data_IF_783560324427
#
_entry.id   IF_783560324427
#
_cell.length_a   1.000
_cell.length_b   1.000
_cell.length_c   1.000
_cell.angle_alpha   90.00
_cell.angle_beta   90.00
_cell.angle_gamma   90.00
#
_symmetry.space_group_name_H-M   'P 1'
#
loop_
_entity.id
_entity.type
_entity.pdbx_description
1 polymer ?
#
# COMPACT_ATOMS: atom_id res chain seq x y z
N UNK A 1 15.72 13.59 18.50
CA UNK A 1 16.32 12.99 17.48
C UNK A 1 15.29 11.75 17.13
N UNK A 2 13.68 11.79 17.09
CA UNK A 2 13.41 10.41 16.62
C UNK A 2 13.16 10.25 14.76
N UNK A 3 12.95 11.26 14.27
CA UNK A 3 12.97 10.46 12.86
C UNK A 3 14.18 10.28 12.19
N UNK A 4 15.37 10.41 12.61
CA UNK A 4 16.53 10.28 12.13
C UNK A 4 17.54 9.13 12.37
N UNK A 5 16.39 7.64 12.24
CA UNK A 5 17.26 6.55 12.87
C UNK A 5 16.92 5.91 11.72
N UNK A 6 18.99 5.76 10.86
CA UNK A 6 18.96 4.85 9.53
C UNK A 6 18.28 3.93 10.09
N UNK A 7 18.14 2.89 8.37
CA UNK A 7 17.51 1.97 8.66
C UNK A 7 17.70 0.69 9.18
N UNK A 8 17.84 -0.60 10.25
CA UNK A 8 19.00 -1.70 10.60
C UNK A 8 19.65 -2.18 9.39
N UNK A 9 19.01 -2.57 8.46
CA UNK A 9 19.21 -3.26 7.01
C UNK A 9 20.45 -2.51 6.56
N UNK A 10 20.36 -1.36 6.51
CA UNK A 10 21.32 -0.07 5.37
C UNK A 10 23.45 -0.16 6.59
N UNK A 11 23.12 -0.60 8.23
CA UNK A 11 23.19 -0.26 9.08
C UNK A 11 24.48 -2.12 8.30
N UNK A 12 23.65 -3.27 8.74
CA UNK A 12 24.10 -4.47 8.57
C UNK A 12 24.90 -4.37 7.17
N UNK A 13 24.54 -4.33 6.25
CA UNK A 13 25.58 -3.86 4.63
C UNK A 13 26.48 -2.98 5.16
N UNK A 14 26.94 -2.19 6.24
CA UNK A 14 28.03 -0.92 5.95
C UNK A 14 28.74 -1.52 7.48
N UNK A 15 28.20 -2.98 7.75
CA UNK A 15 29.00 -3.48 8.95
C UNK A 15 28.85 -2.61 9.94
N UNK A 16 28.38 -1.63 10.50
CA UNK A 16 27.62 -1.20 11.40
C UNK A 16 27.05 -1.94 12.42
N UNK A 17 27.46 -2.78 12.94
CA UNK A 17 26.47 -4.00 13.71
C UNK A 17 26.14 -3.58 15.09
N UNK A 18 27.56 -2.67 15.66
CA UNK A 18 26.74 -1.96 16.99
C UNK A 18 25.27 -1.05 16.81
N UNK A 19 25.37 -0.30 15.85
CA UNK A 19 24.43 0.81 15.79
C UNK A 19 23.26 0.06 15.44
N UNK A 20 23.09 -0.98 14.47
CA UNK A 20 22.20 -1.82 13.92
C UNK A 20 21.57 -2.96 15.20
N UNK A 21 22.38 -3.10 15.91
CA UNK A 21 21.49 -3.99 17.00
C UNK A 21 21.18 -2.76 18.01
N UNK A 22 21.60 -1.61 18.13
CA UNK A 22 20.85 -0.81 19.48
C UNK A 22 19.37 0.01 18.77
N UNK A 23 19.65 -0.03 17.23
CA UNK A 23 18.16 0.31 16.38
C UNK A 23 17.23 -0.59 16.37
N UNK A 24 17.29 -1.93 16.35
CA UNK A 24 16.86 -3.46 16.46
C UNK A 24 16.21 -3.23 17.95
N UNK A 25 16.63 -3.30 19.24
CA UNK A 25 16.35 -3.20 20.17
C UNK A 25 15.61 -1.98 20.69
N UNK A 26 15.77 -0.67 19.64
CA UNK A 26 14.84 0.73 20.03
C UNK A 26 13.86 0.05 19.38
N UNK A 27 13.35 -0.72 18.59
CA UNK A 27 12.14 -0.67 17.63
C UNK A 27 11.58 -1.81 18.29
N UNK A 28 12.25 -2.92 19.01
CA UNK A 28 11.99 -4.38 19.59
C UNK A 28 10.99 -3.54 21.11
N UNK A 29 11.99 -2.71 21.47
CA UNK A 29 10.99 -2.07 23.26
C UNK A 29 10.03 -1.73 22.70
N UNK A 30 9.90 -0.58 21.08
CA UNK A 30 8.26 -0.01 20.60
C UNK A 30 7.45 -1.33 20.51
N UNK A 31 7.96 -2.28 20.07
CA UNK A 31 6.87 -3.45 19.65
C UNK A 31 6.67 -4.09 20.62
N UNK A 32 6.79 -3.85 22.21
CA UNK A 32 6.91 -4.40 22.86
C UNK A 32 7.77 -6.37 22.72
N UNK A 33 8.83 -6.41 22.06
CA UNK A 33 9.15 -7.66 22.12
C UNK A 33 10.33 -7.48 23.18
N UNK A 34 10.58 -8.51 24.20
CA UNK A 34 11.61 -8.70 24.98
C UNK A 34 13.23 -9.72 24.20
N UNK A 35 12.99 -10.10 22.92
CA UNK A 35 14.24 -10.14 22.21
C UNK A 35 15.36 -9.13 22.18
N UNK A 36 16.41 -9.11 22.91
CA UNK A 36 17.88 -8.54 23.06
C UNK A 36 18.70 -9.13 22.07
N UNK A 37 18.76 -7.85 20.73
CA UNK A 37 20.01 -8.23 20.11
C UNK A 37 21.59 -7.84 19.92
N UNK A 38 22.87 -8.91 20.15
CA UNK A 38 23.62 -8.38 20.11
C UNK A 38 24.58 -8.11 19.01
N UNK A 39 25.75 -7.41 18.69
CA UNK A 39 26.57 -7.30 17.33
C UNK A 39 26.55 -8.75 17.38
N UNK A 40 27.04 -9.65 18.07
CA UNK A 40 27.48 -10.95 17.31
C UNK A 40 26.18 -12.19 17.10
N UNK A 41 25.50 -11.21 17.28
CA UNK A 41 24.28 -12.15 16.48
C UNK A 41 23.91 -11.56 15.32
N UNK A 42 23.98 -10.61 15.04
CA UNK A 42 24.02 -10.18 13.52
C UNK A 42 25.27 -10.51 12.61
N UNK A 43 26.09 -10.88 13.45
CA UNK A 43 27.42 -10.79 12.38
C UNK A 43 27.53 -12.69 11.61
N UNK A 44 26.10 -13.23 11.96
CA UNK A 44 26.23 -14.39 11.40
C UNK A 44 25.17 -14.20 10.24
N UNK A 45 24.66 -13.37 10.02
CA UNK A 45 24.05 -12.83 9.00
C UNK A 45 25.15 -12.64 7.79
N UNK A 46 25.22 -13.10 7.07
CA UNK A 46 25.99 -13.12 5.89
C UNK A 46 25.79 -12.15 4.97
N UNK A 47 26.36 -10.90 5.15
CA UNK A 47 26.12 -9.34 4.36
C UNK A 47 27.30 -10.30 3.25
N UNK A 48 26.41 -10.10 2.08
CA UNK A 48 26.78 -10.59 0.45
C UNK A 48 27.98 -9.44 0.26
N UNK A 49 29.46 -10.16 0.11
CA UNK A 49 30.59 -9.63 0.04
C UNK A 49 29.99 -8.60 -1.02
N UNK A 50 30.72 -7.41 -0.71
CA UNK A 50 30.96 -5.77 -1.29
C UNK A 50 31.51 -5.82 -2.99
N UNK A 51 32.18 -6.98 -2.92
CA UNK A 51 32.60 -7.16 -4.43
C UNK A 51 31.06 -7.40 -5.10
N UNK A 52 30.14 -7.73 -5.22
CA UNK A 52 29.26 -7.82 -5.81
C UNK A 52 28.18 -6.43 -6.17
N UNK A 53 28.63 -5.55 -5.63
CA UNK A 53 28.32 -4.52 -6.15
C UNK A 53 28.50 -4.59 -7.66
N UNK A 54 27.52 -5.04 -8.29
CA UNK A 54 27.13 -4.76 -9.68
C UNK A 54 26.02 -4.08 -9.68
N UNK A 55 26.62 -2.96 -10.11
CA UNK A 55 25.60 -1.97 -10.69
C UNK A 55 24.53 -2.59 -11.06
N UNK A 56 23.33 -2.54 -10.79
CA UNK A 56 22.11 -3.15 -11.53
C UNK A 56 21.84 -2.65 -12.35
N UNK A 57 22.04 -2.36 -13.27
CA UNK A 57 21.31 -1.91 -14.29
C UNK A 57 19.69 -2.06 -14.55
N UNK A 58 18.99 -1.64 -14.85
CA UNK A 58 17.57 -2.06 -14.95
C UNK A 58 17.41 -3.05 -15.39
N UNK A 59 17.75 -3.51 -16.92
CA UNK A 59 18.02 -4.47 -17.28
C UNK A 59 18.05 -6.16 -16.76
N UNK A 60 18.68 -5.69 -15.67
CA UNK A 60 19.39 -6.79 -14.42
C UNK A 60 17.90 -7.84 -13.95
N UNK A 61 16.79 -6.76 -13.67
CA UNK A 61 15.51 -7.25 -13.37
C UNK A 61 15.02 -7.92 -13.95
N UNK A 62 14.67 -7.89 -15.49
CA UNK A 62 14.79 -8.88 -16.23
C UNK A 62 15.35 -9.77 -16.63
N UNK A 63 16.43 -9.90 -15.87
CA UNK A 63 17.80 -10.85 -16.72
C UNK A 63 17.35 -12.19 -16.17
N UNK A 64 16.82 -12.49 -14.41
CA UNK A 64 16.57 -13.59 -13.63
C UNK A 64 14.91 -13.80 -14.15
N UNK A 65 14.56 -15.31 -14.29
CA UNK A 65 12.72 -15.26 -14.58
C UNK A 65 12.05 -15.30 -13.29
N UNK A 66 12.57 -15.40 -11.77
CA UNK A 66 11.86 -14.90 -10.76
C UNK A 66 11.77 -13.64 -10.74
N UNK A 67 12.71 -12.42 -10.70
CA UNK A 67 12.30 -11.20 -11.12
C UNK A 67 11.76 -9.99 -11.75
N UNK A 68 11.93 -11.21 -13.26
CA UNK A 68 10.62 -11.01 -14.19
C UNK A 68 9.29 -11.17 -13.77
N UNK A 69 8.98 -12.11 -13.31
CA UNK A 69 7.57 -11.95 -12.79
C UNK A 69 7.70 -11.52 -11.37
N UNK A 70 7.91 -10.96 -10.44
CA UNK A 70 8.20 -10.28 -9.29
C UNK A 70 7.89 -9.05 -9.81
N UNK A 71 8.67 -8.17 -10.80
CA UNK A 71 8.66 -6.68 -11.54
C UNK A 71 7.06 -7.00 -12.18
N UNK A 72 6.93 -7.81 -13.16
CA UNK A 72 5.60 -7.80 -13.83
C UNK A 72 4.69 -7.97 -12.93
N UNK A 73 4.42 -8.71 -11.65
CA UNK A 73 3.53 -8.84 -11.08
C UNK A 73 3.06 -7.52 -10.51
N UNK A 74 4.63 -6.32 -10.01
CA UNK A 74 4.11 -5.26 -9.03
C UNK A 74 4.10 -4.46 -10.18
N UNK A 75 4.40 -4.26 -11.80
CA UNK A 75 3.47 -3.24 -12.76
C UNK A 75 2.24 -3.46 -13.28
N UNK A 76 1.33 -4.93 -12.95
CA UNK A 76 0.54 -5.18 -13.25
C UNK A 76 -0.49 -4.75 -12.21
N UNK A 77 0.16 -4.77 -10.74
CA UNK A 77 -0.81 -4.46 -9.58
C UNK A 77 -1.16 -2.90 -9.78
N UNK A 78 0.12 -2.07 -10.25
CA UNK A 78 0.59 -0.70 -10.17
C UNK A 78 -0.15 -0.21 -11.44
N UNK A 79 -0.09 -0.86 -12.49
CA UNK A 79 -1.09 -0.27 -13.99
C UNK A 79 -2.83 -0.46 -13.44
N UNK A 80 -3.19 -1.83 -12.42
CA UNK A 80 -4.82 -1.97 -12.15
C UNK A 80 -4.87 -0.69 -10.89
N UNK A 81 -4.36 -0.44 -10.72
CA UNK A 81 -4.70 0.63 -9.60
C UNK A 81 -4.73 1.84 -10.55
N UNK A 82 -3.88 2.18 -10.82
CA UNK A 82 -3.88 3.77 -12.16
C UNK A 82 -4.91 3.76 -12.50
N UNK A 83 -5.35 2.34 -13.44
CA UNK A 83 -6.40 2.33 -14.46
C UNK A 83 -7.87 2.41 -13.62
N UNK A 84 -7.88 1.79 -12.71
CA UNK A 84 -9.16 1.68 -11.71
C UNK A 84 -9.18 3.27 -11.62
N UNK A 85 -7.76 4.16 -11.12
CA UNK A 85 -8.33 5.44 -10.07
C UNK A 85 -8.85 6.35 -11.72
N UNK A 86 -8.26 6.12 -12.75
CA UNK A 86 -8.91 6.90 -14.03
C UNK A 86 -9.90 7.48 -14.17
N UNK A 87 -10.63 5.54 -14.06
CA UNK A 87 -12.19 5.33 -13.98
C UNK A 87 -12.92 5.91 -13.32
N UNK A 88 -12.18 5.89 -12.10
CA UNK A 88 -13.05 6.16 -11.08
C UNK A 88 -13.28 7.91 -11.28
N UNK A 89 -12.35 8.78 -11.28
CA UNK A 89 -12.01 10.09 -11.28
C UNK A 89 -13.28 10.60 -12.87
N UNK A 90 -13.31 9.62 -14.10
CA UNK A 90 -14.46 10.02 -14.65
C UNK A 90 -15.64 10.16 -14.81
N UNK A 91 -16.23 8.82 -13.81
CA UNK A 91 -17.03 8.38 -13.44
C UNK A 91 -17.69 9.52 -12.43
N UNK A 92 -16.74 9.54 -11.34
CA UNK A 92 -17.42 11.00 -10.23
C UNK A 92 -18.16 12.18 -11.18
N UNK A 93 -17.21 12.47 -12.19
CA UNK A 93 -17.40 13.62 -13.06
C UNK A 93 -19.16 13.23 -13.68
N UNK A 94 -19.25 12.01 -13.97
CA UNK A 94 -20.33 11.88 -14.97
C UNK A 94 -21.86 11.80 -14.73
N UNK A 95 -21.58 11.86 -13.03
CA UNK A 95 -22.53 11.74 -11.71
C UNK A 95 -23.28 12.50 -11.63
N UNK A 96 -24.97 12.04 -11.46
CA UNK A 96 -25.66 13.47 -10.71
C UNK A 96 -25.63 13.78 -9.88
N UNK A 97 -25.92 15.41 -9.98
CA UNK A 97 -25.78 16.55 -8.96
C UNK A 97 -24.41 17.81 -9.56
N UNK A 98 -24.44 18.29 -8.11
CA UNK A 98 -23.04 19.22 -8.91
C UNK A 98 -21.74 18.83 -8.66
N UNK A 99 -21.05 18.62 -10.37
CA UNK A 99 -19.52 18.01 -10.24
C UNK A 99 -18.89 18.46 -9.16
N UNK A 100 -18.58 20.09 -8.89
CA UNK A 100 -17.73 20.39 -7.63
C UNK A 100 -17.52 19.74 -6.28
N UNK A 101 -18.88 19.37 -5.97
CA UNK A 101 -19.17 19.40 -4.64
C UNK A 101 -18.90 17.79 -4.52
N UNK A 102 -19.17 16.69 -5.54
CA UNK A 102 -18.53 15.48 -5.57
C UNK A 102 -17.20 15.25 -5.81
N UNK A 103 -16.47 16.68 -6.32
CA UNK A 103 -15.18 16.03 -6.19
C UNK A 103 -14.36 16.54 -4.93
N UNK A 104 -15.35 18.07 -4.23
CA UNK A 104 -14.99 18.08 -2.89
C UNK A 104 -14.93 16.96 -1.64
N UNK A 105 -16.40 16.45 -1.96
CA UNK A 105 -16.33 15.64 -1.00
C UNK A 105 -15.58 14.38 -1.46
N UNK A 106 -15.14 13.82 -2.43
CA UNK A 106 -14.05 12.78 -2.54
C UNK A 106 -12.96 13.11 -1.90
N UNK A 107 -12.28 14.33 -2.38
CA UNK A 107 -11.76 14.93 -2.38
C UNK A 107 -11.16 14.52 -0.41
N UNK A 108 -12.29 15.21 0.22
CA UNK A 108 -12.06 15.15 1.80
C UNK A 108 -11.59 13.69 2.18
N UNK A 109 -13.02 13.25 1.61
CA UNK A 109 -12.90 11.15 1.98
C UNK A 109 -11.98 10.88 1.81
N UNK A 110 -10.91 11.05 0.28
CA UNK A 110 -9.40 10.34 0.43
C UNK A 110 -8.86 10.81 1.35
N UNK A 111 -8.55 12.08 2.14
CA UNK A 111 -7.75 12.14 3.50
C UNK A 111 -7.79 11.02 4.49
N UNK A 112 -8.90 10.88 4.89
CA UNK A 112 -9.65 10.36 6.07
C UNK A 112 -9.47 9.09 5.96
N UNK A 113 -10.30 8.18 4.79
CA UNK A 113 -9.61 6.78 4.95
C UNK A 113 -8.29 6.35 4.76
N UNK A 114 -7.26 7.13 4.70
CA UNK A 114 -5.98 6.30 4.65
C UNK A 114 -5.63 6.13 6.72
N UNK A 115 -6.24 7.40 6.90
CA UNK A 115 -5.90 7.41 8.52
C UNK A 115 -6.64 6.25 9.48
N UNK A 116 -7.82 6.15 8.98
CA UNK A 116 -8.89 5.31 9.32
C UNK A 116 -8.03 4.03 9.39
N UNK A 117 -7.58 3.47 7.64
CA UNK A 117 -6.55 2.22 8.11
C UNK A 117 -5.87 2.11 8.74
N UNK A 118 -4.98 3.33 8.87
CA UNK A 118 -3.99 2.94 9.40
C UNK A 118 -4.37 2.28 11.10
N UNK A 119 -5.28 3.17 11.81
CA UNK A 119 -5.40 2.79 12.97
C UNK A 119 -6.35 1.99 13.37
N UNK A 120 -6.86 1.25 12.19
CA UNK A 120 -7.50 0.04 12.30
C UNK A 120 -6.50 -1.14 12.48
N UNK A 121 -5.17 -1.14 11.17
CA UNK A 121 -4.31 -1.98 11.60
C UNK A 121 -3.22 -2.12 12.66
N UNK A 122 -3.48 -0.86 13.30
CA UNK A 122 -2.51 -0.76 14.74
C UNK A 122 -2.99 -1.39 15.71
N UNK A 123 -4.78 -1.57 15.68
CA UNK A 123 -5.76 -2.57 16.50
C UNK A 123 -5.50 -3.83 16.27
N UNK A 124 -5.30 -4.20 14.56
CA UNK A 124 -6.00 -5.32 14.46
C UNK A 124 -4.56 -6.42 14.26
N UNK A 125 -3.95 -7.17 14.83
CA UNK A 125 -2.85 -7.87 15.14
C UNK A 125 -2.76 -9.03 14.00
N UNK A 126 -4.23 -9.29 13.33
CA UNK A 126 -4.98 -10.05 12.38
C UNK A 126 -4.45 -9.60 10.95
N UNK A 127 -4.69 -8.45 10.90
CA UNK A 127 -4.42 -7.97 9.43
C UNK A 127 -2.93 -8.05 8.77
N UNK A 128 -2.70 -8.94 8.03
CA UNK A 128 -1.10 -8.90 7.84
C UNK A 128 -1.68 -8.53 6.39
N UNK A 129 -0.79 -7.71 6.16
CA UNK A 129 -0.24 -6.72 4.86
C UNK A 129 -0.92 -7.68 3.19
N UNK A 130 -0.67 -9.07 3.00
CA UNK A 130 -1.00 -9.44 1.91
C UNK A 130 -2.74 -9.26 2.15
N UNK A 131 -2.79 -9.55 3.10
CA UNK A 131 -5.04 -9.71 3.44
C UNK A 131 -5.46 -7.82 3.20
N UNK A 132 -4.72 -7.18 3.35
CA UNK A 132 -5.33 -5.65 3.86
C UNK A 132 -5.23 -5.27 1.87
N UNK A 133 -4.61 -5.50 1.08
CA UNK A 133 -3.79 -5.09 -0.19
C UNK A 133 -5.24 -6.74 -1.14
N UNK A 134 -5.51 -7.48 -0.74
CA UNK A 134 -6.10 -8.19 -1.30
C UNK A 134 -7.91 -7.95 -0.93
N UNK A 135 -7.73 -7.74 0.02
CA UNK A 135 -9.49 -6.88 0.75
C UNK A 135 -9.63 -5.68 0.29
N UNK A 136 -8.97 -4.79 -0.24
CA UNK A 136 -9.02 -3.62 -0.53
C UNK A 136 -9.58 -3.64 -1.86
N UNK A 137 -8.42 -4.53 -2.58
CA UNK A 137 -8.77 -4.74 -4.18
C UNK A 137 -10.68 -5.53 -4.42
N UNK A 138 -10.36 -6.35 -4.01
CA UNK A 138 -11.79 -7.32 -3.37
C UNK A 138 -13.17 -6.56 -3.37
N UNK A 139 -13.12 -5.32 -2.29
CA UNK A 139 -14.02 -4.61 -1.89
C UNK A 139 -14.29 -3.73 -3.02
N UNK A 140 -13.29 -2.70 -3.82
CA UNK A 140 -13.45 -2.06 -5.04
C UNK A 140 -13.74 -2.81 -6.34
N UNK A 141 -13.63 -4.06 -6.67
CA UNK A 141 -13.89 -4.61 -7.27
C UNK A 141 -16.35 -5.14 -6.93
N UNK A 142 -16.44 -5.42 -5.86
CA UNK A 142 -17.80 -5.67 -5.53
C UNK A 142 -18.25 -4.32 -5.73
N UNK A 143 -17.65 -3.21 -5.07
CA UNK A 143 -18.32 -1.84 -5.51
C UNK A 143 -18.78 -1.66 -7.09
N UNK A 144 -17.96 -1.91 -7.94
CA UNK A 144 -17.58 -1.81 -9.60
C UNK A 144 -18.63 -2.58 -9.83
N UNK A 145 -18.90 -3.73 -9.19
CA UNK A 145 -19.48 -4.76 -10.12
C UNK A 145 -20.87 -4.34 -9.75
N UNK A 146 -21.22 -3.99 -8.70
CA UNK A 146 -23.13 -3.27 -8.09
C UNK A 146 -23.46 -1.86 -9.00
N UNK A 147 -22.29 -1.24 -9.10
CA UNK A 147 -22.28 0.34 -9.99
C UNK A 147 -22.61 -0.30 -11.33
N UNK A 148 -22.36 -1.71 -12.00
CA UNK A 148 -22.49 -1.73 -13.38
C UNK A 148 -23.66 -3.12 -13.26
N UNK A 149 -24.20 -3.70 -12.12
CA UNK A 149 -25.22 -4.43 -12.31
C UNK A 149 -26.77 -3.06 -11.81
N UNK A 150 -26.57 -1.96 -11.07
CA UNK A 150 -27.40 -1.14 -11.11
C UNK A 150 -27.59 -0.25 -12.53
N UNK A 151 -26.54 -0.20 -13.52
CA UNK A 151 -26.71 0.75 -14.74
C UNK A 151 -27.35 0.35 -15.75
N UNK A 152 -27.33 -1.16 -15.56
CA UNK A 152 -28.76 -2.05 -16.02
C UNK A 152 -30.06 -2.11 -15.82
N UNK A 153 -30.84 -1.49 -15.08
CA UNK A 153 -31.87 -1.01 -14.68
C UNK A 153 -32.08 0.40 -14.79
N UNK A 154 -33.36 0.78 -15.23
CA UNK A 154 -33.60 2.29 -15.34
C UNK A 154 -33.66 2.82 -14.66
N UNK A 155 -33.23 4.10 -15.07
CA UNK A 155 -32.80 5.66 -13.73
C UNK A 155 -34.09 5.83 -12.96
N UNK A 156 -34.09 5.11 -12.02
CA UNK A 156 -35.12 6.08 -10.78
C UNK A 156 -33.92 6.82 -9.65
N UNK A 157 -34.66 8.34 -9.70
CA UNK A 157 -33.67 9.41 -8.84
C UNK A 157 -33.10 8.43 -7.67
N UNK A 158 -33.50 7.37 -7.02
CA UNK A 158 -32.78 6.77 -5.60
C UNK A 158 -31.67 6.20 -6.08
N UNK A 159 -32.08 4.95 -7.38
CA UNK A 159 -30.83 4.41 -7.53
C UNK A 159 -29.31 5.22 -8.45
N UNK A 160 -29.94 6.85 -9.00
CA UNK A 160 -28.66 7.15 -9.20
C UNK A 160 -27.72 7.54 -7.80
N UNK A 161 -28.62 8.26 -6.86
CA UNK A 161 -28.19 8.47 -5.84
C UNK A 161 -26.83 7.07 -5.07
N UNK A 162 -27.48 6.16 -5.17
CA UNK A 162 -26.80 4.71 -4.31
C UNK A 162 -25.87 5.20 -5.45
N UNK A 163 -25.37 4.36 -6.58
CA UNK A 163 -24.78 4.55 -7.25
C UNK A 163 -23.60 5.65 -7.49
N UNK A 164 -24.09 6.73 -7.25
CA UNK A 164 -22.87 7.44 -6.75
C UNK A 164 -22.67 7.70 -5.35
N UNK A 165 -23.19 6.94 -4.39
CA UNK A 165 -22.20 6.55 -2.95
C UNK A 165 -21.77 5.41 -3.42
N UNK A 166 -22.04 4.39 -3.76
CA UNK A 166 -21.42 3.27 -4.20
C UNK A 166 -19.72 3.56 -5.11
N UNK A 167 -19.63 4.27 -5.87
CA UNK A 167 -18.53 4.57 -6.68
C UNK A 167 -17.52 5.81 -6.26
N UNK A 168 -18.06 6.10 -5.69
CA UNK A 168 -17.09 7.43 -4.57
C UNK A 168 -16.67 6.23 -3.51
N UNK A 169 -17.70 5.24 -2.80
CA UNK A 169 -16.96 4.38 -1.58
C UNK A 169 -16.27 3.53 -2.46
N UNK A 170 -15.85 2.77 -3.24
CA UNK A 170 -15.20 2.02 -4.56
C UNK A 170 -13.51 2.54 -4.81
N UNK A 171 -13.89 4.24 -4.79
CA UNK A 171 -12.94 4.97 -5.71
C UNK A 171 -11.92 5.70 -3.96
N UNK A 172 -12.53 5.74 -2.86
CA UNK A 172 -11.92 6.37 -1.76
C UNK A 172 -11.13 4.91 -1.40
N UNK A 173 -11.80 3.70 -1.19
CA UNK A 173 -10.64 2.26 -0.85
C UNK A 173 -9.75 2.07 -1.61
N UNK A 174 -9.74 2.21 -3.09
CA UNK A 174 -9.02 2.11 -4.00
C UNK A 174 -7.79 3.03 -3.80
N UNK A 175 -7.91 4.55 -3.59
CA UNK A 175 -6.71 5.61 -3.71
C UNK A 175 -6.29 5.36 -2.28
N UNK A 176 -6.51 4.54 -1.16
CA UNK A 176 -5.56 4.25 -0.10
C UNK A 176 -5.07 3.03 -0.02
N UNK A 177 -5.37 2.52 -1.07
CA UNK A 177 -3.83 1.68 -1.29
C UNK A 177 -2.72 1.62 -1.57
N UNK A 178 -1.86 3.26 -1.93
CA UNK A 178 -0.86 3.82 -2.42
C UNK A 178 -0.52 3.83 -0.71
N UNK A 179 -1.13 4.03 0.19
CA UNK A 179 -0.68 4.04 1.48
C UNK A 179 0.05 2.60 1.87
N UNK A 180 -0.96 1.47 1.24
CA UNK A 180 -0.32 0.36 1.76
C UNK A 180 0.67 -0.40 1.28
N UNK A 181 0.99 0.10 -0.11
CA UNK A 181 2.11 -0.42 -0.83
C UNK A 181 3.46 0.68 -0.41
N UNK A 182 3.62 1.52 -0.03
CA UNK A 182 4.45 2.71 0.59
C UNK A 182 5.20 1.94 2.05
N UNK A 183 3.92 1.45 2.94
CA UNK A 183 4.30 0.79 4.01
C UNK A 183 4.80 -0.49 4.07
N UNK A 184 4.97 -1.53 2.77
CA UNK A 184 5.80 -2.81 2.46
C UNK A 184 7.12 -2.05 2.30
N UNK A 185 7.22 -0.93 1.84
CA UNK A 185 8.68 -0.55 2.19
C UNK A 185 9.59 0.21 3.51
N UNK A 186 8.77 -0.47 4.52
CA UNK A 186 9.45 0.44 5.45
C UNK A 186 9.18 -1.31 6.54
#
# INVERSE_FOLDING_TARGET
>A
MLFWVESPRWLIQKKRYDEAASNINRISRWNGCTSTFCADNLLQIKVMDEHRTTCFSIGALVSTRKFLAYSFVMFMSALTVETCIAVIIFDVQVLAGNPFLNVALYGILRLWVPLFIVLLEANAKWFGRRTLFISSQGFTMICFASVVLLSLFPPIHSLTVLRTCLAMLGGVVNSSIFFTVYKQYV
#
